data_IF_783925300188
#
_entry.id   IF_783925300188
#
_cell.length_a   1.000
_cell.length_b   1.000
_cell.length_c   1.000
_cell.angle_alpha   90.00
_cell.angle_beta   90.00
_cell.angle_gamma   90.00
#
_symmetry.space_group_name_H-M   'P 1'
#
loop_
_entity.id
_entity.type
_entity.pdbx_description
1 polymer ?
#
# COMPACT_ATOMS: atom_id res chain seq x y z
N UNK A 1 6.37 5.13 24.80
CA UNK A 1 7.30 6.09 24.31
C UNK A 1 7.88 6.76 25.13
N UNK A 2 9.10 7.16 25.15
CA UNK A 2 9.83 8.27 26.12
C UNK A 2 9.61 9.45 25.91
N UNK A 3 9.64 10.29 26.32
CA UNK A 3 9.55 11.96 26.65
C UNK A 3 10.13 12.65 25.33
N UNK A 4 11.46 12.54 25.04
CA UNK A 4 12.60 12.33 24.35
C UNK A 4 12.23 12.60 23.09
N UNK A 5 11.46 11.20 22.27
CA UNK A 5 11.25 10.58 21.95
C UNK A 5 9.87 11.28 20.92
N UNK A 6 8.65 11.93 21.63
CA UNK A 6 7.84 12.62 21.54
C UNK A 6 8.05 14.13 21.28
N UNK A 7 9.32 14.48 21.69
CA UNK A 7 10.08 16.02 21.36
C UNK A 7 10.33 15.93 20.20
N UNK A 8 11.10 14.75 19.66
CA UNK A 8 11.84 14.89 18.41
C UNK A 8 10.35 14.32 17.37
N UNK A 9 9.64 14.16 17.51
CA UNK A 9 8.32 13.78 16.30
C UNK A 9 7.49 15.21 16.67
N UNK A 10 7.53 16.10 17.65
CA UNK A 10 6.93 17.35 17.67
C UNK A 10 7.98 18.35 16.40
N UNK A 11 9.29 18.32 16.69
CA UNK A 11 10.19 18.93 16.04
C UNK A 11 10.42 18.53 14.64
N UNK A 12 9.96 17.33 14.04
CA UNK A 12 10.14 17.27 12.60
C UNK A 12 8.51 17.62 12.22
N UNK A 13 7.49 17.32 12.86
CA UNK A 13 6.67 18.28 12.24
C UNK A 13 6.77 19.57 11.91
N UNK A 14 7.01 20.30 13.72
CA UNK A 14 7.07 21.93 13.17
C UNK A 14 8.29 22.15 12.20
N UNK A 15 8.83 21.55 11.88
CA UNK A 15 9.63 21.68 10.52
C UNK A 15 8.92 21.46 9.36
N UNK A 16 7.87 20.13 8.97
CA UNK A 16 6.91 20.11 8.03
C UNK A 16 6.58 21.44 7.58
N UNK A 17 5.36 21.84 9.00
CA UNK A 17 4.75 22.78 8.85
C UNK A 17 5.19 23.97 8.31
N UNK A 18 6.62 24.48 8.91
CA UNK A 18 7.37 25.46 8.18
C UNK A 18 7.65 25.73 6.75
N UNK A 19 7.69 24.40 6.12
CA UNK A 19 7.77 23.81 4.98
C UNK A 19 6.71 24.45 4.36
N UNK A 20 5.59 24.09 4.89
CA UNK A 20 4.16 24.04 4.14
C UNK A 20 3.57 24.72 3.22
N UNK A 21 2.95 25.31 2.57
CA UNK A 21 2.11 26.11 2.22
C UNK A 21 1.03 27.15 3.55
N UNK A 22 1.21 28.59 3.79
CA UNK A 22 0.79 28.91 4.68
C UNK A 22 -0.83 28.72 4.40
N UNK A 23 -1.81 27.94 5.15
CA UNK A 23 -2.94 27.72 4.56
C UNK A 23 -3.77 27.49 6.31
N UNK A 24 -4.95 28.11 6.39
CA UNK A 24 -5.60 28.71 7.96
C UNK A 24 -5.86 26.87 8.79
N UNK A 25 -5.70 27.13 9.72
CA UNK A 25 -5.52 26.08 10.82
C UNK A 25 -6.99 25.04 10.46
N UNK A 26 -8.21 26.03 10.53
CA UNK A 26 -9.13 25.32 10.12
C UNK A 26 -9.28 24.35 8.73
N UNK A 27 -8.83 24.73 7.58
CA UNK A 27 -8.29 24.06 6.90
C UNK A 27 -7.58 22.91 6.91
N UNK A 28 -6.53 23.03 7.67
CA UNK A 28 -5.37 21.61 7.44
C UNK A 28 -6.14 20.93 8.62
N UNK A 29 -7.08 20.84 9.46
CA UNK A 29 -7.86 20.42 10.10
C UNK A 29 -8.69 19.28 9.53
N UNK A 30 -9.70 20.15 8.79
CA UNK A 30 -10.22 19.62 7.73
C UNK A 30 -9.72 18.74 6.84
N UNK A 31 -8.46 18.88 5.99
CA UNK A 31 -7.78 18.32 5.20
C UNK A 31 -7.28 16.94 6.20
N UNK A 32 -6.84 16.86 7.52
CA UNK A 32 -6.60 15.72 8.02
C UNK A 32 -8.11 14.95 8.36
N UNK A 33 -8.72 14.84 8.53
CA UNK A 33 -10.02 14.99 9.19
C UNK A 33 -11.01 14.10 7.62
N UNK A 34 -10.65 14.36 6.41
CA UNK A 34 -11.11 14.02 5.19
C UNK A 34 -10.76 12.73 5.16
N UNK A 35 -11.50 11.39 4.80
CA UNK A 35 -10.69 10.84 4.47
C UNK A 35 -10.54 10.55 2.87
N UNK A 36 -9.59 10.08 2.07
CA UNK A 36 -9.25 10.17 0.92
C UNK A 36 -10.82 9.83 0.07
N UNK A 37 -11.34 11.11 -0.95
CA UNK A 37 -12.17 11.00 -1.63
C UNK A 37 -11.80 10.21 -3.10
N UNK A 38 -12.25 9.06 -2.95
CA UNK A 38 -11.64 7.89 -3.97
C UNK A 38 -12.81 8.52 -5.21
N UNK A 39 -11.79 8.95 -6.18
CA UNK A 39 -12.40 9.27 -7.83
C UNK A 39 -12.91 8.52 -8.10
N UNK A 40 -14.96 8.61 -8.36
CA UNK A 40 -15.47 7.67 -9.04
C UNK A 40 -14.92 6.92 -10.44
N UNK A 41 -14.61 7.70 -10.90
CA UNK A 41 -13.72 7.39 -12.03
C UNK A 41 -12.64 6.11 -12.06
N UNK A 42 -11.89 6.78 -11.10
CA UNK A 42 -10.85 5.14 -10.69
C UNK A 42 -11.84 3.33 -10.35
N UNK A 43 -12.89 3.70 -9.57
CA UNK A 43 -13.62 2.30 -9.21
C UNK A 43 -13.55 1.37 -10.40
N UNK A 44 -14.21 1.56 -11.85
CA UNK A 44 -14.26 0.33 -12.63
C UNK A 44 -12.43 -0.25 -13.33
N UNK A 45 -11.50 1.10 -13.01
CA UNK A 45 -10.10 0.77 -13.23
C UNK A 45 -9.33 -0.10 -12.24
N UNK A 46 -9.92 0.02 -11.31
CA UNK A 46 -9.54 -0.55 -9.41
C UNK A 46 -9.94 -2.03 -9.70
N UNK A 47 -11.48 -2.12 -9.97
CA UNK A 47 -12.09 -3.40 -10.09
C UNK A 47 -11.50 -4.27 -11.20
N UNK A 48 -11.47 -3.80 -12.64
CA UNK A 48 -10.78 -4.23 -13.82
C UNK A 48 -9.11 -4.77 -13.39
N UNK A 49 -8.53 -4.10 -12.18
CA UNK A 49 -7.15 -4.40 -12.11
C UNK A 49 -7.38 -5.69 -10.99
N UNK A 50 -8.17 -6.07 -10.21
CA UNK A 50 -8.36 -6.34 -9.55
C UNK A 50 -8.46 -8.24 -9.95
N UNK A 51 -9.74 -8.34 -11.12
CA UNK A 51 -9.65 -8.85 -11.83
C UNK A 51 -8.74 -9.60 -12.47
N UNK A 52 -8.14 -8.99 -13.27
CA UNK A 52 -6.66 -9.40 -13.17
C UNK A 52 -5.49 -10.11 -12.90
N UNK A 53 -5.17 -9.13 -11.45
CA UNK A 53 -4.36 -9.89 -10.46
C UNK A 53 -5.13 -11.52 -10.05
N UNK A 54 -6.66 -11.79 -10.03
CA UNK A 54 -7.22 -13.03 -9.52
C UNK A 54 -6.69 -14.00 -10.94
N UNK A 55 -6.90 -13.67 -11.96
CA UNK A 55 -6.33 -14.34 -13.02
C UNK A 55 -4.74 -15.22 -12.68
N UNK A 56 -3.72 -14.26 -12.09
CA UNK A 56 -2.78 -14.62 -11.71
C UNK A 56 -2.73 -15.85 -11.21
N UNK A 57 -1.72 -16.47 -11.50
CA UNK A 57 -1.10 -17.78 -11.33
C UNK A 57 -0.62 -18.22 -9.59
N UNK A 58 -1.43 -19.03 -9.05
CA UNK A 58 -0.91 -19.55 -7.76
C UNK A 58 0.72 -19.79 -7.64
N UNK A 59 1.03 -20.25 -8.20
CA UNK A 59 2.97 -20.09 -8.64
C UNK A 59 3.26 -18.77 -8.40
N UNK A 60 2.97 -18.18 -9.01
CA UNK A 60 3.53 -16.61 -9.03
C UNK A 60 3.40 -15.85 -7.63
N UNK A 61 1.74 -16.24 -7.32
CA UNK A 61 1.88 -15.26 -5.67
C UNK A 61 2.86 -15.80 -4.42
N UNK A 62 2.68 -17.10 -4.92
CA UNK A 62 3.81 -18.22 -4.12
C UNK A 62 5.04 -17.52 -4.02
N UNK A 63 5.33 -17.51 -4.93
CA UNK A 63 7.25 -17.04 -5.64
C UNK A 63 7.01 -15.42 -4.86
N UNK A 64 6.03 -14.52 -5.39
CA UNK A 64 6.46 -13.16 -4.69
C UNK A 64 5.89 -13.25 -3.45
N UNK A 65 4.72 -13.76 -2.28
CA UNK A 65 5.13 -14.14 -1.24
C UNK A 65 6.03 -14.51 -0.17
N UNK A 66 7.34 -15.32 -1.04
CA UNK A 66 8.80 -15.65 -0.55
C UNK A 66 9.28 -14.27 -1.14
N UNK A 67 9.49 -14.01 -2.34
CA UNK A 67 10.87 -12.71 -2.58
C UNK A 67 10.07 -11.83 -1.85
N UNK A 68 8.97 -11.04 -1.26
CA UNK A 68 9.14 -9.69 -0.13
C UNK A 68 8.52 -10.29 1.16
N UNK A 69 9.01 -11.89 1.46
CA UNK A 69 8.90 -12.04 3.21
C UNK A 69 7.36 -11.77 3.60
N UNK A 70 6.68 -12.25 2.99
CA UNK A 70 5.59 -11.20 3.54
C UNK A 70 4.97 -12.51 4.82
N UNK A 71 4.50 -12.55 5.89
CA UNK A 71 4.10 -13.45 6.82
C UNK A 71 2.63 -14.03 6.69
N UNK A 72 2.02 -14.48 5.22
CA UNK A 72 1.01 -14.90 4.96
C UNK A 72 1.22 -16.19 4.68
N UNK A 73 0.37 -17.59 5.17
CA UNK A 73 0.30 -18.59 5.32
C UNK A 73 -0.49 -19.25 4.02
N UNK A 74 0.33 -19.34 3.03
CA UNK A 74 -0.72 -20.78 1.59
C UNK A 74 -0.61 -21.16 2.15
N UNK A 75 -2.06 -22.18 2.15
CA UNK A 75 -2.42 -23.48 1.97
C UNK A 75 -2.55 -23.90 0.62
N UNK A 76 -2.11 -25.06 0.93
CA UNK A 76 -1.80 -25.99 -0.28
C UNK A 76 -3.58 -25.51 -1.84
N UNK A 77 -5.13 -25.70 -0.81
CA UNK A 77 -6.25 -25.72 -1.40
C UNK A 77 -6.35 -23.84 -1.25
N UNK A 78 -5.59 -22.98 -0.82
CA UNK A 78 -6.25 -21.94 -1.37
C UNK A 78 -5.93 -21.59 -3.02
N UNK A 79 -6.97 -20.86 -3.60
CA UNK A 79 -7.22 -20.57 -4.69
C UNK A 79 -6.48 -18.71 -5.20
N UNK A 80 -6.10 -18.51 -6.12
CA UNK A 80 -5.63 -17.11 -6.56
C UNK A 80 -6.27 -16.28 -5.74
N UNK A 81 -7.22 -15.90 -5.67
CA UNK A 81 -8.02 -14.55 -4.73
C UNK A 81 -8.19 -15.05 -3.52
N UNK A 82 -7.86 -15.90 -3.26
CA UNK A 82 -8.29 -16.61 -1.42
C UNK A 82 -6.56 -15.73 -0.72
N UNK A 83 -5.24 -16.26 -1.73
CA UNK A 83 -3.98 -15.47 -1.43
C UNK A 83 -4.03 -14.03 -1.55
N UNK A 84 -4.64 -13.47 -2.92
CA UNK A 84 -4.78 -12.39 -3.32
C UNK A 84 -5.42 -11.15 -1.97
N UNK A 85 -6.50 -11.81 -1.34
CA UNK A 85 -7.21 -11.62 0.20
C UNK A 85 -6.72 -11.65 1.07
N UNK A 86 -5.61 -12.37 1.57
CA UNK A 86 -4.57 -12.05 2.58
C UNK A 86 -4.10 -11.48 2.40
N UNK A 87 -3.33 -11.03 1.02
CA UNK A 87 -2.26 -10.56 0.98
C UNK A 87 -2.87 -8.65 1.05
N UNK A 88 -4.14 -8.66 0.32
CA UNK A 88 -4.88 -6.87 0.84
C UNK A 88 -4.86 -7.04 2.27
N UNK A 89 -5.26 -7.97 2.90
CA UNK A 89 -6.01 -7.17 4.05
C UNK A 89 -4.48 -7.15 4.77
N UNK A 90 -3.30 -8.17 4.54
CA UNK A 90 -2.12 -7.77 5.08
C UNK A 90 -1.51 -6.50 5.18
N UNK A 91 -1.80 -5.94 4.27
CA UNK A 91 -1.43 -4.43 3.50
C UNK A 91 -2.21 -3.06 3.86
N UNK A 92 -3.27 -3.85 4.39
CA UNK A 92 -4.51 -2.81 5.17
C UNK A 92 -4.06 -3.02 6.44
N UNK A 93 -3.97 -3.92 7.01
CA UNK A 93 -3.05 -3.88 8.31
C UNK A 93 -2.02 -3.65 8.66
N UNK A 94 -1.06 -3.20 7.98
CA UNK A 94 0.74 -3.09 7.74
C UNK A 94 1.03 -1.72 7.06
N UNK A 95 0.87 -0.67 7.24
CA UNK A 95 1.20 0.33 6.29
C UNK A 95 2.58 0.37 6.01
N UNK A 96 3.94 -0.22 7.17
CA UNK A 96 4.86 -0.10 6.69
C UNK A 96 5.11 -1.35 5.32
N UNK A 97 4.62 -2.08 5.54
CA UNK A 97 4.22 -3.39 4.57
C UNK A 97 3.79 -2.65 2.66
N UNK A 98 3.22 -1.80 3.04
CA UNK A 98 2.54 -1.02 2.03
C UNK A 98 4.02 -0.33 1.22
N UNK A 99 4.30 0.45 2.29
CA UNK A 99 5.50 1.58 1.96
C UNK A 99 6.44 0.45 1.16
N UNK A 100 7.22 -0.33 1.81
CA UNK A 100 8.28 -1.46 1.26
C UNK A 100 7.77 -1.80 0.26
N UNK A 101 6.49 -2.02 0.01
CA UNK A 101 6.09 -2.39 -1.58
C UNK A 101 6.20 -1.27 -2.36
N UNK A 102 5.62 -0.20 -1.97
CA UNK A 102 6.02 0.73 -3.11
C UNK A 102 7.42 1.19 -3.98
N UNK A 103 8.62 1.05 -2.72
CA UNK A 103 9.76 1.17 -2.97
C UNK A 103 10.53 0.15 -3.21
N UNK A 104 9.70 -1.15 -3.79
CA UNK A 104 10.33 -2.02 -4.26
C UNK A 104 9.80 -2.22 -5.61
N UNK A 105 8.61 -1.91 -5.70
CA UNK A 105 8.10 -1.82 -7.31
C UNK A 105 8.63 -0.93 -8.21
N UNK A 106 9.22 0.36 -7.21
CA UNK A 106 9.97 1.58 -8.44
C UNK A 106 11.61 0.74 -8.54
N UNK A 107 12.19 -0.24 -7.73
CA UNK A 107 13.21 -0.80 -7.92
C UNK A 107 13.03 -2.30 -8.63
N UNK A 108 13.51 -1.96 -9.92
CA UNK A 108 13.04 -3.19 -10.75
C UNK A 108 14.25 -4.23 -10.77
N UNK A 109 13.89 -5.36 -9.92
CA UNK A 109 14.75 -6.18 -10.29
C UNK A 109 14.02 -7.49 -9.03
N UNK A 110 12.93 -7.56 -9.48
CA UNK A 110 12.04 -9.10 -8.72
C UNK A 110 12.27 -9.88 -9.43
N UNK A 111 12.34 -11.45 -9.33
CA UNK A 111 11.90 -12.77 -10.07
C UNK A 111 10.46 -12.94 -10.63
N UNK A 112 9.59 -11.74 -9.65
CA UNK A 112 8.15 -12.02 -10.49
C UNK A 112 7.41 -10.97 -11.08
N UNK A 113 6.74 -11.97 -12.04
CA UNK A 113 6.25 -10.96 -13.12
C UNK A 113 6.13 -9.21 -12.76
N UNK A 114 6.68 -8.96 -13.53
CA UNK A 114 6.59 -7.08 -13.87
C UNK A 114 5.39 -6.84 -13.86
N UNK A 115 4.31 -7.21 -14.63
CA UNK A 115 2.99 -7.51 -14.38
C UNK A 115 1.90 -7.05 -13.27
N UNK A 116 2.21 -8.36 -12.07
CA UNK A 116 1.80 -8.51 -11.15
C UNK A 116 2.76 -7.05 -10.44
N UNK A 117 3.52 -6.59 -10.24
CA UNK A 117 4.03 -5.92 -9.51
C UNK A 117 3.36 -4.36 -9.61
N UNK A 118 3.50 -3.99 -11.43
CA UNK A 118 2.46 -2.61 -11.82
C UNK A 118 1.00 -2.70 -11.49
N UNK A 119 0.43 -3.69 -11.23
CA UNK A 119 -0.97 -3.67 -11.20
C UNK A 119 -1.24 -3.61 -9.48
N UNK A 120 -0.28 -4.19 -8.58
CA UNK A 120 -0.27 -3.97 -7.45
C UNK A 120 -0.23 -2.51 -7.20
N UNK A 121 0.91 -2.10 -7.55
CA UNK A 121 1.08 -0.62 -7.87
C UNK A 121 0.42 0.55 -7.88
N UNK A 122 -0.41 -0.15 -8.52
CA UNK A 122 -1.65 1.18 -9.42
C UNK A 122 -2.67 0.71 -8.59
N UNK A 123 -3.09 -0.35 -7.62
CA UNK A 123 -4.12 -0.13 -6.96
C UNK A 123 -3.46 -0.04 -5.31
N UNK A 124 -2.42 0.61 -5.46
CA UNK A 124 -1.88 1.15 -4.08
C UNK A 124 -1.69 2.62 -3.92
N UNK A 125 -1.99 3.39 -5.17
CA UNK A 125 -1.43 5.05 -5.68
C UNK A 125 -2.46 5.21 -5.80
N UNK A 126 -3.76 4.72 -5.51
CA UNK A 126 -4.90 5.05 -5.93
C UNK A 126 -5.67 5.35 -4.30
N UNK A 127 -4.79 4.91 -3.48
CA UNK A 127 -5.24 5.58 -2.10
C UNK A 127 -4.19 6.93 -1.69
#
# INVERSE_FOLDING_TARGET
MKTHDAAKILMVLAQALRNAPNRDLDDFASSIAKPPQLDPASIPVALSTLVRLSEIDKRQWTTFIKEHNFPIEVRLRDASRDILGKLLKHLEQNPEARERLSKVAQRSRSETSPELMKALQFLLSQE
#
